data_IF_230112999458
#
_entry.id   IF_230112999458
#
_cell.length_a   1.000
_cell.length_b   1.000
_cell.length_c   1.000
_cell.angle_alpha   90.00
_cell.angle_beta   90.00
_cell.angle_gamma   90.00
#
_symmetry.space_group_name_H-M   'P 1'
#
loop_
_entity.id
_entity.type
_entity.pdbx_description
1 polymer ?
#
# COMPACT_ATOMS: atom_id res chain seq x y z
N UNK A 1 -10.33 15.79 11.18
CA UNK A 1 -8.99 15.52 10.79
C UNK A 1 -8.76 14.79 10.27
N UNK A 2 -9.34 13.20 11.45
CA UNK A 2 -9.42 11.65 11.05
C UNK A 2 -10.15 10.98 9.60
N UNK A 3 -11.17 12.25 9.29
CA UNK A 3 -11.79 11.84 8.23
C UNK A 3 -10.97 12.58 6.63
N UNK A 4 -10.03 13.55 7.37
CA UNK A 4 -8.98 14.11 6.13
C UNK A 4 -8.13 13.26 5.75
N UNK A 5 -7.45 12.51 6.54
CA UNK A 5 -6.61 11.72 5.88
C UNK A 5 -7.43 10.68 5.51
N UNK A 6 -8.57 10.01 5.91
CA UNK A 6 -9.29 9.13 5.26
C UNK A 6 -9.62 9.60 3.71
N UNK A 7 -10.24 10.64 3.39
CA UNK A 7 -10.43 11.12 2.12
C UNK A 7 -9.07 11.35 1.60
N UNK A 8 -7.77 11.83 2.11
CA UNK A 8 -6.59 11.87 1.25
C UNK A 8 -5.72 10.63 0.82
N UNK A 9 -6.46 9.19 1.70
CA UNK A 9 -5.95 8.19 1.23
C UNK A 9 -6.92 7.80 0.67
N UNK A 10 -7.96 7.95 0.56
CA UNK A 10 -8.71 7.59 -0.64
C UNK A 10 -8.80 7.99 -1.95
N UNK A 11 -8.56 9.82 -1.96
CA UNK A 11 -8.32 10.22 -2.77
C UNK A 11 -6.74 9.73 -3.50
N UNK A 12 -5.62 9.91 -2.89
CA UNK A 12 -4.80 8.68 -3.25
C UNK A 12 -5.00 7.83 -3.98
N UNK A 13 -5.99 6.82 -3.42
CA UNK A 13 -5.89 5.50 -4.05
C UNK A 13 -7.21 5.70 -5.02
N UNK A 14 -7.78 6.81 -5.24
CA UNK A 14 -8.92 6.67 -6.36
C UNK A 14 -7.84 7.34 -7.92
N UNK A 15 -7.08 8.25 -7.38
CA UNK A 15 -5.88 8.56 -8.12
C UNK A 15 -4.97 7.34 -8.47
N UNK A 16 -4.46 6.72 -7.94
CA UNK A 16 -4.04 5.29 -8.23
C UNK A 16 -4.07 4.69 -8.76
N UNK A 17 -6.05 4.11 -8.55
CA UNK A 17 -6.98 3.30 -9.41
C UNK A 17 -7.72 3.89 -10.81
N UNK A 18 -7.26 5.34 -11.15
CA UNK A 18 -7.77 6.08 -12.04
C UNK A 18 -6.73 6.48 -13.20
N UNK A 19 -5.38 6.35 -12.71
CA UNK A 19 -4.15 6.02 -12.98
C UNK A 19 -3.93 4.42 -13.80
N UNK A 20 -4.56 3.38 -13.25
CA UNK A 20 -4.37 2.26 -13.09
C UNK A 20 -5.72 1.68 -14.30
N UNK A 21 -6.78 2.43 -14.37
CA UNK A 21 -7.64 2.29 -14.99
C UNK A 21 -7.18 2.87 -16.73
N UNK A 22 -6.11 4.14 -16.95
CA UNK A 22 -5.89 4.56 -17.61
C UNK A 22 -5.08 3.85 -18.24
N UNK A 23 -4.00 3.32 -16.88
CA UNK A 23 -2.60 2.30 -17.94
C UNK A 23 -3.30 1.23 -17.81
N UNK A 24 -3.99 0.49 -17.97
CA UNK A 24 -5.06 -1.00 -17.95
C UNK A 24 -5.70 -0.62 -19.46
N UNK A 25 -6.24 0.85 -19.65
CA UNK A 25 -6.77 1.34 -20.81
C UNK A 25 -5.88 1.30 -22.07
N UNK A 26 -4.72 1.55 -21.39
CA UNK A 26 -3.62 2.11 -22.46
C UNK A 26 -2.97 0.33 -22.65
N UNK A 27 -3.18 -0.49 -22.14
CA UNK A 27 -2.43 -1.83 -22.32
C UNK A 27 -3.88 -2.50 -22.96
N UNK A 28 -5.12 -2.48 -22.56
CA UNK A 28 -6.13 -2.87 -23.46
C UNK A 28 -6.35 -2.36 -25.15
N UNK A 29 -6.28 -1.06 -25.13
CA UNK A 29 -5.91 -0.53 -26.66
C UNK A 29 -4.88 -0.86 -27.35
N UNK A 30 -3.55 -1.47 -26.54
CA UNK A 30 -2.42 -2.42 -26.95
C UNK A 30 -2.61 -3.86 -27.14
N UNK A 31 -3.96 -4.54 -26.24
CA UNK A 31 -4.70 -5.97 -26.47
C UNK A 31 -5.34 -6.01 -27.49
N UNK A 32 -6.11 -4.94 -28.03
CA UNK A 32 -6.84 -4.98 -29.50
C UNK A 32 -6.09 -5.42 -30.43
N UNK A 33 -4.89 -4.87 -30.86
CA UNK A 33 -4.52 -5.22 -32.26
C UNK A 33 -3.45 -6.57 -31.97
N UNK A 34 -3.00 -6.71 -31.08
CA UNK A 34 -2.84 -8.34 -30.61
C UNK A 34 -3.46 -9.02 -30.48
N UNK A 35 -4.76 -9.28 -30.05
CA UNK A 35 -5.63 -10.40 -30.19
C UNK A 35 -6.15 -10.97 -31.56
N UNK A 36 -5.93 -10.39 -32.81
CA UNK A 36 -5.31 -11.08 -34.43
C UNK A 36 -5.17 -12.15 -34.09
N UNK A 37 -3.79 -11.87 -33.11
CA UNK A 37 -2.51 -13.50 -33.41
C UNK A 37 -2.55 -13.96 -32.41
N UNK A 38 -2.89 -13.84 -30.91
CA UNK A 38 -2.67 -14.79 -29.52
C UNK A 38 -4.05 -15.72 -30.20
N UNK A 39 -4.80 -15.92 -30.93
CA UNK A 39 -5.83 -17.22 -30.98
C UNK A 39 -5.42 -18.52 -30.90
N UNK A 40 -3.80 -18.10 -31.36
CA UNK A 40 -3.12 -19.39 -31.98
C UNK A 40 -2.26 -20.42 -30.74
N UNK A 41 -2.62 -19.63 -29.51
CA UNK A 41 -1.69 -20.20 -28.10
C UNK A 41 -2.66 -20.49 -27.61
N UNK A 42 -3.83 -20.75 -27.55
CA UNK A 42 -4.84 -21.08 -26.04
C UNK A 42 -5.57 -22.10 -27.08
N UNK A 43 -4.73 -23.30 -26.69
CA UNK A 43 -5.31 -24.56 -26.89
C UNK A 43 -4.90 -26.07 -27.23
N UNK A 44 -3.84 -25.70 -25.70
CA UNK A 44 -3.75 -26.66 -24.54
C UNK A 44 -4.85 -26.78 -23.31
N UNK A 45 -5.96 -27.45 -22.96
CA UNK A 45 -6.77 -27.58 -22.47
C UNK A 45 -5.95 -28.84 -21.22
N UNK A 46 -5.90 -28.63 -19.91
CA UNK A 46 -5.34 -29.70 -19.03
C UNK A 46 -6.74 -29.32 -17.75
N UNK A 47 -7.45 -30.13 -17.31
CA UNK A 47 -8.60 -30.09 -16.31
C UNK A 47 -8.11 -29.94 -15.01
N UNK A 48 -8.49 -28.99 -14.34
CA UNK A 48 -9.08 -28.99 -12.67
C UNK A 48 -8.36 -30.29 -11.51
N UNK A 49 -7.43 -29.88 -10.81
CA UNK A 49 -8.11 -30.16 -9.54
C UNK A 49 -7.34 -31.77 -9.04
N UNK A 50 -6.19 -30.96 -9.07
CA UNK A 50 -4.83 -31.33 -7.39
C UNK A 50 -3.91 -30.34 -7.26
N UNK A 51 -3.99 -29.87 -5.79
CA UNK A 51 -2.49 -29.14 -5.46
C UNK A 51 -1.46 -30.28 -5.15
N UNK A 52 -0.28 -30.26 -5.72
CA UNK A 52 0.80 -30.81 -6.34
C UNK A 52 1.84 -30.46 -6.53
N UNK A 53 3.13 -30.57 -6.14
CA UNK A 53 4.20 -30.08 -6.56
C UNK A 53 4.45 -29.51 -8.06
N UNK A 54 4.01 -30.32 -9.30
CA UNK A 54 3.60 -30.31 -10.41
C UNK A 54 3.09 -28.75 -10.97
N UNK A 55 2.27 -28.04 -10.02
CA UNK A 55 1.49 -26.95 -10.51
C UNK A 55 2.51 -25.31 -9.76
N UNK A 56 3.58 -26.01 -8.73
CA UNK A 56 4.59 -24.82 -8.31
C UNK A 56 5.72 -25.06 -9.64
N UNK A 57 6.10 -25.89 -10.16
CA UNK A 57 6.73 -25.90 -11.56
C UNK A 57 5.57 -25.14 -12.57
N UNK A 58 4.94 -24.96 -12.56
CA UNK A 58 3.85 -24.41 -13.68
C UNK A 58 3.85 -22.99 -13.84
N UNK A 59 3.45 -22.90 -12.17
CA UNK A 59 3.93 -21.14 -12.06
C UNK A 59 5.20 -20.27 -12.30
N UNK A 60 6.20 -21.23 -12.12
CA UNK A 60 7.49 -20.87 -12.20
C UNK A 60 7.88 -20.60 -13.82
N UNK A 61 7.69 -21.99 -14.63
CA UNK A 61 7.60 -21.40 -15.95
C UNK A 61 6.76 -20.48 -16.60
N UNK A 62 5.73 -20.53 -15.78
CA UNK A 62 4.89 -19.25 -16.58
C UNK A 62 5.63 -17.57 -15.97
N UNK A 63 6.24 -17.27 -14.80
CA UNK A 63 6.82 -16.33 -14.49
C UNK A 63 7.84 -15.97 -15.41
N UNK A 64 8.75 -17.21 -15.95
CA UNK A 64 10.12 -17.06 -16.64
C UNK A 64 9.77 -16.61 -17.81
N UNK A 65 8.55 -17.65 -18.73
CA UNK A 65 7.64 -17.17 -19.97
C UNK A 65 7.41 -15.90 -19.96
N UNK A 66 6.34 -15.27 -19.16
CA UNK A 66 5.73 -13.57 -18.68
C UNK A 66 7.17 -12.69 -18.46
N UNK A 67 8.21 -12.80 -18.06
CA UNK A 67 9.51 -11.74 -18.13
C UNK A 67 10.24 -11.71 -18.86
N UNK A 68 10.50 -12.94 -20.53
CA UNK A 68 11.00 -12.96 -21.54
C UNK A 68 10.11 -12.07 -22.69
N UNK A 69 8.36 -12.62 -22.51
CA UNK A 69 7.44 -11.52 -23.18
C UNK A 69 6.99 -10.37 -23.43
N UNK A 70 6.76 -9.85 -21.63
CA UNK A 70 5.66 -8.88 -21.48
C UNK A 70 6.73 -8.52 -20.00
N UNK A 71 7.84 -8.21 -19.89
CA UNK A 71 8.45 -8.10 -18.63
C UNK A 71 7.70 -6.75 -18.12
N UNK A 72 7.21 -5.81 -18.63
CA UNK A 72 6.71 -4.23 -17.91
C UNK A 72 4.88 -4.60 -17.54
N UNK A 73 4.40 -5.46 -17.72
CA UNK A 73 3.48 -6.19 -17.28
C UNK A 73 3.33 -6.99 -16.32
N UNK A 74 4.55 -8.00 -16.14
CA UNK A 74 5.00 -8.47 -14.94
C UNK A 74 5.33 -8.05 -13.47
N UNK A 75 6.30 -6.29 -14.24
CA UNK A 75 6.54 -5.34 -13.12
C UNK A 75 5.93 -4.97 -12.48
N UNK A 76 4.64 -4.36 -13.58
CA UNK A 76 3.59 -3.36 -13.10
C UNK A 76 2.69 -4.45 -12.00
N UNK A 77 2.30 -5.17 -12.20
CA UNK A 77 1.67 -6.25 -11.88
C UNK A 77 2.16 -6.84 -10.10
N UNK A 78 3.51 -6.90 -10.19
CA UNK A 78 4.43 -6.93 -8.83
C UNK A 78 4.57 -6.05 -7.89
N UNK A 79 4.81 -4.66 -8.48
CA UNK A 79 4.99 -3.32 -7.64
C UNK A 79 4.01 -3.40 -7.06
N UNK A 80 2.71 -3.16 -7.66
CA UNK A 80 1.08 -3.00 -7.66
C UNK A 80 0.61 -3.70 -6.18
N UNK A 81 1.06 -5.03 -6.07
CA UNK A 81 0.67 -6.22 -5.04
C UNK A 81 1.95 -5.96 -4.17
N UNK A 82 2.75 -5.62 -4.40
CA UNK A 82 4.33 -5.64 -3.27
C UNK A 82 3.75 -4.01 -2.37
N UNK A 83 3.38 -2.68 -3.14
CA UNK A 83 3.27 -2.25 -2.42
C UNK A 83 1.76 -2.26 -1.66
N UNK A 84 0.79 -2.81 -1.99
CA UNK A 84 -0.37 -3.00 -0.93
C UNK A 84 -0.32 -3.69 0.29
N UNK A 85 0.76 -4.80 0.11
CA UNK A 85 1.16 -5.90 1.17
C UNK A 85 2.06 -5.19 1.51
N UNK A 86 3.46 -4.45 1.80
CA UNK A 86 4.10 -3.96 2.39
C UNK A 86 3.65 -2.90 3.66
N UNK A 87 2.81 -1.82 3.64
CA UNK A 87 2.04 -1.45 4.42
C UNK A 87 1.16 -2.09 5.53
N UNK A 88 0.57 -3.19 5.33
CA UNK A 88 0.32 -3.87 6.77
C UNK A 88 1.56 -4.73 7.08
N UNK A 89 2.11 -5.23 6.99
CA UNK A 89 3.87 -6.18 7.17
C UNK A 89 4.64 -5.26 7.60
N UNK A 90 4.88 -4.29 7.41
CA UNK A 90 5.99 -3.13 7.56
C UNK A 90 5.48 -3.19 9.40
N UNK A 91 6.62 -3.03 10.05
CA UNK A 91 6.66 -2.44 11.56
C UNK A 91 6.94 -1.28 11.88
N UNK A 92 7.46 -0.35 10.75
CA UNK A 92 7.59 1.17 10.21
C UNK A 92 6.39 1.92 10.43
N UNK A 93 5.32 1.27 9.83
CA UNK A 93 4.15 1.78 8.99
C UNK A 93 3.43 2.62 10.31
N UNK A 94 3.64 1.75 11.88
CA UNK A 94 3.10 2.29 12.95
C UNK A 94 3.70 3.74 13.21
N UNK A 95 4.90 4.05 13.15
CA UNK A 95 5.79 5.31 13.27
C UNK A 95 5.17 6.32 12.37
N UNK A 96 4.91 6.22 10.83
CA UNK A 96 4.12 7.10 10.06
C UNK A 96 2.92 7.94 10.89
N UNK A 97 2.10 6.95 11.45
CA UNK A 97 0.95 7.19 12.02
C UNK A 97 1.37 8.18 13.15
N UNK A 98 2.65 7.86 14.03
CA UNK A 98 2.40 8.38 15.25
C UNK A 98 3.14 9.89 15.55
N UNK A 99 4.26 10.02 14.16
CA UNK A 99 4.54 11.56 13.60
C UNK A 99 3.44 12.12 13.31
N UNK A 100 2.26 11.95 12.58
CA UNK A 100 1.21 12.80 11.91
C UNK A 100 0.58 13.54 13.17
N UNK A 101 0.66 11.98 13.91
CA UNK A 101 -0.15 12.96 15.30
C UNK A 101 0.17 13.75 16.21
N UNK A 102 1.84 13.61 16.52
CA UNK A 102 2.73 14.30 17.23
C UNK A 102 3.20 15.58 16.53
N UNK A 103 2.74 16.27 15.47
CA UNK A 103 2.89 17.15 14.67
C UNK A 103 1.95 18.47 15.04
N UNK A 104 2.09 19.40 16.25
CA UNK A 104 0.99 20.39 16.20
C UNK A 104 0.95 21.30 15.44
N UNK A 105 0.23 21.35 14.34
CA UNK A 105 -0.74 22.02 13.48
C UNK A 105 -1.24 23.44 14.08
N UNK A 106 -1.74 22.95 15.19
CA UNK A 106 -2.73 24.02 15.68
C UNK A 106 -1.93 24.23 17.28
N UNK A 107 -2.46 25.54 17.58
CA UNK A 107 -1.90 25.86 19.28
C UNK A 107 -2.94 25.01 20.39
N UNK A 108 -1.81 24.49 20.86
CA UNK A 108 -2.26 23.24 22.26
C UNK A 108 -2.98 24.29 23.34
N UNK A 109 -4.24 24.66 23.44
CA UNK A 109 -4.84 25.53 24.33
C UNK A 109 -4.78 24.61 25.48
N UNK A 110 -3.98 25.25 26.64
CA UNK A 110 -3.91 24.89 27.74
C UNK A 110 -5.36 24.16 28.51
N UNK A 111 -5.70 23.72 28.99
CA UNK A 111 -6.79 22.89 29.83
C UNK A 111 -6.54 24.36 31.24
N UNK A 112 -7.99 24.25 31.76
CA UNK A 112 -8.18 25.12 33.33
C UNK A 112 -8.28 23.88 34.55
N UNK A 113 -7.40 24.10 35.36
CA UNK A 113 -6.67 23.35 36.52
C UNK A 113 -7.82 23.17 37.45
N UNK A 114 -8.38 22.00 37.27
CA UNK A 114 -9.74 21.74 38.63
C UNK A 114 -9.22 21.26 39.93
N UNK A 115 -7.61 20.90 39.75
CA UNK A 115 -6.95 20.33 41.08
C UNK A 115 -6.92 18.97 41.16
N UNK A 116 -7.73 18.17 40.41
CA UNK A 116 -7.64 16.89 39.87
C UNK A 116 -7.17 16.42 38.55
N UNK A 117 -6.26 16.37 37.98
CA UNK A 117 -5.87 16.26 36.82
C UNK A 117 -4.46 16.06 36.59
N UNK A 118 -4.27 14.07 37.40
CA UNK A 118 -3.20 13.75 37.20
C UNK A 118 -2.57 13.27 35.95
N UNK A 119 -2.76 13.11 35.12
CA UNK A 119 -2.66 13.03 33.66
C UNK A 119 -2.03 14.29 32.88
N UNK A 120 -2.63 15.48 32.47
CA UNK A 120 -1.61 16.74 32.07
C UNK A 120 -0.72 17.47 32.91
N UNK A 121 0.28 17.75 32.07
CA UNK A 121 1.71 18.37 32.90
C UNK A 121 1.35 19.79 33.00
N UNK A 122 2.00 20.29 34.00
CA UNK A 122 1.48 21.75 34.75
C UNK A 122 2.71 22.94 33.84
N UNK A 123 3.76 21.94 33.20
CA UNK A 123 4.96 22.63 32.27
C UNK A 123 5.23 21.87 31.26
N UNK A 124 5.52 22.63 29.87
CA UNK A 124 6.24 21.57 29.28
C UNK A 124 7.86 20.84 28.97
N UNK A 125 8.42 21.32 30.77
CA UNK A 125 9.40 20.14 30.71
C UNK A 125 9.27 19.32 31.63
N UNK A 126 8.10 19.34 32.29
CA UNK A 126 7.68 17.78 32.79
C UNK A 126 7.50 16.85 32.54
N UNK A 127 8.26 15.34 32.87
CA UNK A 127 8.49 14.30 32.51
C UNK A 127 7.23 13.93 32.52
N UNK A 128 5.98 14.52 32.31
CA UNK A 128 4.20 14.07 32.74
C UNK A 128 3.90 14.58 31.08
N UNK A 129 3.19 13.17 30.47
CA UNK A 129 2.81 13.57 29.20
C UNK A 129 3.69 12.91 27.73
N UNK A 130 2.60 13.25 26.49
CA UNK A 130 3.47 12.62 25.47
C UNK A 130 4.83 12.77 25.04
N UNK A 131 6.34 12.10 25.74
CA UNK A 131 7.17 12.13 25.60
C UNK A 131 7.74 12.29 23.65
N UNK A 132 8.38 12.54 23.00
CA UNK A 132 9.14 12.51 22.17
C UNK A 132 10.59 11.39 21.42
N UNK A 133 10.89 10.81 22.83
CA UNK A 133 11.98 10.71 22.61
C UNK A 133 12.58 9.35 21.80
N UNK A 134 11.18 8.57 21.52
CA UNK A 134 11.18 8.00 20.62
C UNK A 134 11.44 7.62 19.39
N UNK A 135 11.02 9.33 18.65
CA UNK A 135 11.35 9.79 17.19
C UNK A 135 12.80 10.79 17.18
N UNK A 136 13.27 10.67 18.60
CA UNK A 136 14.92 11.30 18.24
C UNK A 136 15.51 10.11 18.14
N UNK A 137 15.25 8.65 18.93
CA UNK A 137 16.05 7.48 18.59
C UNK A 137 15.64 6.56 17.54
N UNK A 138 14.80 7.02 16.62
CA UNK A 138 14.46 6.56 15.31
C UNK A 138 15.64 6.65 14.05
#
# INVERSE_FOLDING_TARGET
>A
MLAELKRKATQGQLFFLTLLDKLMFMCDVRRRKNTSVSRYYISHEHPVGSTTPDNMAGIGAFLKNAWNKEPVILASCAIGVIGVAIPFISPITKYTGMINSAVPYNYPVPVRDDGNMPDVPAHPSEPKGNNLEWLKNL
#
